data_IF_061558698516
#
_entry.id   IF_061558698516
#
_cell.length_a   1.000
_cell.length_b   1.000
_cell.length_c   1.000
_cell.angle_alpha   90.00
_cell.angle_beta   90.00
_cell.angle_gamma   90.00
#
_symmetry.space_group_name_H-M   'P 1'
#
loop_
_entity.id
_entity.type
_entity.pdbx_description
1 polymer ?
#
# COMPACT_ATOMS: atom_id res chain seq x y z
N UNK A 1 21.69 -3.01 -28.09
CA UNK A 1 21.11 -3.45 -26.93
C UNK A 1 22.04 -3.73 -26.09
N UNK A 2 22.07 -3.29 -24.93
CA UNK A 2 23.23 -4.13 -24.12
C UNK A 2 22.68 -4.42 -23.13
N UNK A 3 22.63 -5.50 -22.23
CA UNK A 3 22.31 -6.15 -21.13
C UNK A 3 22.83 -5.12 -19.89
N UNK A 4 24.07 -4.72 -20.02
CA UNK A 4 24.64 -3.59 -18.86
C UNK A 4 23.81 -2.52 -18.58
N UNK A 5 22.99 -1.46 -19.52
CA UNK A 5 21.88 -0.45 -19.57
C UNK A 5 20.95 -0.73 -18.33
N UNK A 6 20.28 -1.97 -18.93
CA UNK A 6 19.23 -2.54 -18.02
C UNK A 6 19.64 -3.30 -16.66
N UNK A 7 20.92 -3.57 -16.66
CA UNK A 7 21.00 -4.31 -15.11
C UNK A 7 21.23 -3.32 -14.02
N UNK A 8 21.28 -2.25 -14.19
CA UNK A 8 21.04 -1.15 -12.69
C UNK A 8 19.46 -1.17 -12.00
N UNK A 9 18.75 -1.07 -13.28
CA UNK A 9 16.95 -1.21 -12.81
C UNK A 9 16.31 -2.05 -12.84
N UNK A 10 17.10 -3.63 -13.42
CA UNK A 10 16.89 -5.08 -12.87
C UNK A 10 17.10 -4.99 -11.42
N UNK A 11 18.63 -4.51 -10.95
CA UNK A 11 18.80 -5.08 -9.63
C UNK A 11 18.09 -3.95 -8.30
N UNK A 12 17.86 -2.93 -8.78
CA UNK A 12 17.23 -1.83 -7.62
C UNK A 12 15.79 -2.64 -8.04
N UNK A 13 14.70 -3.56 -9.04
CA UNK A 13 13.45 -3.59 -8.85
C UNK A 13 13.63 -5.17 -7.50
N UNK A 14 14.90 -5.68 -8.39
CA UNK A 14 15.26 -6.92 -7.16
C UNK A 14 14.90 -6.49 -6.05
N UNK A 15 16.14 -5.47 -5.65
CA UNK A 15 16.11 -5.11 -4.15
C UNK A 15 14.68 -4.44 -3.61
N UNK A 16 13.90 -4.05 -4.31
CA UNK A 16 12.67 -3.07 -4.13
C UNK A 16 11.65 -4.73 -3.66
N UNK A 17 11.69 -5.29 -4.70
CA UNK A 17 10.80 -6.54 -4.43
C UNK A 17 11.01 -7.25 -3.29
N UNK A 18 12.39 -7.52 -2.96
CA UNK A 18 12.66 -8.30 -1.52
C UNK A 18 12.27 -6.71 -0.53
N UNK A 19 12.55 -5.88 -0.10
CA UNK A 19 12.36 -4.56 0.48
C UNK A 19 10.71 -4.91 0.67
N UNK A 20 10.19 -4.75 -0.49
CA UNK A 20 8.78 -4.77 0.11
C UNK A 20 8.00 -5.60 0.63
N UNK A 21 8.66 -7.62 0.01
CA UNK A 21 8.55 -8.85 0.92
C UNK A 21 8.60 -8.61 2.56
N UNK A 22 9.86 -8.14 2.43
CA UNK A 22 10.12 -7.94 4.36
C UNK A 22 9.38 -7.51 4.73
N UNK A 23 8.89 -6.33 4.59
CA UNK A 23 8.16 -4.64 5.19
C UNK A 23 6.29 -5.55 5.31
N UNK A 24 6.00 -6.59 3.88
CA UNK A 24 5.04 -7.25 4.22
C UNK A 24 5.01 -8.09 5.55
N UNK A 25 5.85 -8.83 5.46
CA UNK A 25 5.98 -10.29 6.40
C UNK A 25 6.03 -9.68 7.45
N UNK A 26 6.94 -8.72 8.10
CA UNK A 26 6.68 -7.84 9.24
C UNK A 26 5.46 -7.17 9.62
N UNK A 27 4.69 -6.63 8.51
CA UNK A 27 2.89 -6.60 8.80
C UNK A 27 2.39 -7.57 9.55
N UNK A 28 2.61 -8.51 8.90
CA UNK A 28 1.98 -9.94 8.82
C UNK A 28 1.82 -10.46 10.36
N UNK A 29 3.92 -10.24 10.70
CA UNK A 29 4.01 -10.75 12.15
C UNK A 29 3.62 -9.75 12.92
N UNK A 30 3.78 -8.77 12.97
CA UNK A 30 3.22 -7.70 13.96
C UNK A 30 2.25 -7.53 14.06
N UNK A 31 0.93 -7.73 13.09
CA UNK A 31 -0.14 -7.31 13.29
C UNK A 31 -1.30 -8.64 12.92
N UNK A 32 -0.91 -9.89 13.40
CA UNK A 32 -1.57 -10.67 12.60
C UNK A 32 -2.64 -10.74 12.36
N UNK A 33 -3.86 -10.94 11.12
CA UNK A 33 -4.83 -10.99 10.56
C UNK A 33 -5.87 -11.33 11.42
N UNK A 34 -5.59 -12.38 12.32
CA UNK A 34 -6.76 -13.24 12.84
C UNK A 34 -6.99 -12.82 14.24
N UNK A 35 -6.10 -11.85 14.62
CA UNK A 35 -5.94 -11.26 16.48
C UNK A 35 -6.01 -9.63 15.77
N UNK A 36 -5.93 -9.30 15.17
CA UNK A 36 -5.83 -7.67 15.09
C UNK A 36 -7.38 -7.10 14.15
N UNK A 37 -8.17 -6.14 14.84
CA UNK A 37 -9.28 -5.72 14.14
C UNK A 37 -8.52 -5.41 13.02
N UNK A 38 -10.09 -5.02 11.60
CA UNK A 38 -9.72 -4.52 10.21
C UNK A 38 -9.37 -3.29 10.78
N UNK A 39 -9.86 -2.27 10.82
CA UNK A 39 -9.30 -1.08 10.93
C UNK A 39 -7.63 -0.84 11.40
N UNK A 40 -7.34 -1.58 12.56
CA UNK A 40 -6.01 -1.46 13.42
C UNK A 40 -5.24 -1.78 12.19
N UNK A 41 -5.59 -3.27 11.47
CA UNK A 41 -4.81 -3.97 10.51
C UNK A 41 -4.42 -2.80 9.02
N UNK A 42 -5.52 -2.63 8.79
CA UNK A 42 -5.49 -1.41 7.68
C UNK A 42 -4.74 -0.06 7.48
N UNK A 43 -4.83 0.15 9.10
CA UNK A 43 -4.00 1.63 9.23
C UNK A 43 -2.45 1.61 9.43
N UNK A 44 -2.45 0.25 10.26
CA UNK A 44 -0.90 -0.55 10.05
C UNK A 44 -0.41 -0.52 8.88
N UNK A 45 -1.02 -1.14 7.52
CA UNK A 45 -0.54 -1.44 6.33
C UNK A 45 -0.28 0.14 5.76
N UNK A 46 -1.05 1.33 6.04
CA UNK A 46 -1.22 2.23 5.45
C UNK A 46 0.06 3.37 5.93
N UNK A 47 0.39 3.37 7.26
CA UNK A 47 1.23 3.51 8.02
C UNK A 47 3.02 3.48 7.87
N UNK A 48 2.92 1.78 7.22
CA UNK A 48 4.08 1.28 6.61
C UNK A 48 4.45 1.53 5.34
N UNK A 49 3.55 2.58 4.64
CA UNK A 49 3.19 2.41 3.07
C UNK A 49 3.36 1.33 2.01
N UNK A 50 2.19 0.74 2.50
CA UNK A 50 2.10 -0.71 1.79
C UNK A 50 0.37 -0.24 1.42
N UNK A 51 -0.19 0.63 1.50
CA UNK A 51 -1.20 0.65 1.35
C UNK A 51 -1.04 0.98 -0.20
N UNK A 52 -0.86 1.50 -0.85
CA UNK A 52 -0.61 1.98 -2.26
C UNK A 52 0.59 2.67 -2.45
N UNK A 53 2.06 1.50 -2.71
CA UNK A 53 3.04 1.46 -2.39
C UNK A 53 3.49 2.37 -3.74
N UNK A 54 2.35 2.99 -4.24
CA UNK A 54 3.37 4.36 -5.07
C UNK A 54 3.53 5.79 -5.26
N UNK A 55 2.10 6.08 -3.94
CA UNK A 55 2.03 7.11 -3.21
C UNK A 55 3.48 7.92 -2.52
N UNK A 56 3.43 9.00 -1.92
CA UNK A 56 4.25 9.45 -1.58
C UNK A 56 4.23 8.68 -0.49
N UNK A 57 5.62 8.64 0.41
CA UNK A 57 5.83 8.41 1.85
C UNK A 57 5.55 9.33 2.47
N UNK A 58 4.62 8.59 3.76
CA UNK A 58 3.75 9.43 4.68
C UNK A 58 2.23 9.78 4.20
N UNK A 59 2.28 9.33 3.11
CA UNK A 59 0.75 9.34 2.43
C UNK A 59 0.34 7.31 2.10
N UNK A 60 0.61 6.58 2.92
CA UNK A 60 0.16 5.52 2.77
C UNK A 60 1.12 4.60 1.34
N UNK A 61 1.89 4.84 1.27
CA UNK A 61 3.01 4.82 -0.01
C UNK A 61 4.52 4.56 0.50
N UNK A 62 5.64 4.25 -0.41
CA UNK A 62 7.16 4.21 -0.19
C UNK A 62 7.47 4.85 -1.35
N UNK A 63 6.64 5.29 -2.07
CA UNK A 63 7.19 6.22 -3.41
C UNK A 63 7.92 4.88 -4.64
N UNK A 64 7.48 4.38 -5.04
CA UNK A 64 8.25 2.78 -5.19
C UNK A 64 7.20 2.56 -6.80
N UNK A 65 7.71 1.87 -7.67
CA UNK A 65 7.01 1.19 -8.68
C UNK A 65 5.37 0.63 -8.47
N UNK A 66 4.40 1.09 -8.56
CA UNK A 66 3.14 0.38 -8.56
C UNK A 66 2.65 -0.99 -9.20
N UNK A 67 3.76 -1.67 -9.55
CA UNK A 67 3.78 -3.08 -9.84
C UNK A 67 4.00 -4.01 -8.70
N UNK A 68 4.88 -3.03 -7.83
CA UNK A 68 5.05 -3.83 -6.55
C UNK A 68 3.77 -4.05 -5.25
N UNK A 69 2.88 -3.14 -5.95
CA UNK A 69 1.39 -3.22 -4.94
C UNK A 69 1.16 -5.07 -4.73
N UNK A 70 1.64 -5.78 -6.24
CA UNK A 70 1.11 -7.36 -6.10
C UNK A 70 1.58 -8.03 -4.86
N UNK A 71 2.63 -7.23 -4.72
CA UNK A 71 3.42 -8.66 -3.60
C UNK A 71 2.90 -8.52 -2.59
N UNK A 72 2.60 -7.33 -2.14
CA UNK A 72 1.67 -7.15 -0.87
C UNK A 72 0.31 -7.85 -0.80
N UNK A 73 -0.20 -7.53 -1.75
CA UNK A 73 -1.30 -7.56 -2.13
C UNK A 73 -2.06 -9.27 -1.60
N UNK A 74 -1.56 -10.13 -2.69
CA UNK A 74 -0.46 -11.60 -2.54
C UNK A 74 -0.61 -12.01 -1.16
N UNK A 75 0.68 -11.35 -0.36
CA UNK A 75 0.58 -12.23 0.93
C UNK A 75 -0.46 -11.64 1.76
N UNK A 76 -0.80 -10.40 1.82
CA UNK A 76 -2.21 -9.85 2.91
C UNK A 76 -2.86 -10.80 2.48
N UNK A 77 -3.52 -11.50 1.35
CA UNK A 77 -4.86 -11.88 1.27
C UNK A 77 -4.42 -13.38 1.45
N UNK A 78 -3.32 -14.06 1.13
CA UNK A 78 -3.23 -15.43 1.71
C UNK A 78 -3.21 -15.46 3.38
N UNK A 79 -2.19 -14.53 3.67
CA UNK A 79 -2.67 -14.47 5.54
C UNK A 79 -4.22 -13.94 6.29
N UNK A 80 -5.15 -14.17 4.64
CA UNK A 80 -6.90 -13.49 5.43
C UNK A 80 -6.71 -12.58 6.39
N UNK A 81 -5.80 -11.56 5.66
CA UNK A 81 -6.20 -10.07 6.36
C UNK A 81 -7.50 -9.35 5.06
N UNK A 82 -8.01 -8.17 5.77
CA UNK A 82 -8.94 -7.22 4.79
C UNK A 82 -8.43 -6.66 4.26
N UNK A 83 -9.39 -6.09 2.90
CA UNK A 83 -8.78 -5.33 1.86
C UNK A 83 -9.70 -4.41 1.29
N UNK A 84 -9.15 -3.05 1.73
CA UNK A 84 -9.44 -1.52 1.58
C UNK A 84 -10.36 -2.10 0.05
N UNK A 85 -9.64 -2.39 -0.82
CA UNK A 85 -10.48 -2.84 -2.55
C UNK A 85 -11.55 -3.31 -2.39
N UNK A 86 -11.74 -4.32 -1.57
CA UNK A 86 -13.09 -5.29 -1.27
C UNK A 86 -13.80 -4.41 -0.37
N UNK A 87 -13.88 -3.86 0.19
CA UNK A 87 -14.54 -2.85 1.38
C UNK A 87 -15.39 -1.36 0.91
N UNK A 88 -14.17 -1.10 -0.04
CA UNK A 88 -14.23 0.78 -0.52
C UNK A 88 -13.92 0.99 -1.93
N UNK A 89 -14.39 0.09 -2.60
CA UNK A 89 -13.61 0.10 -3.93
C UNK A 89 -13.87 1.32 -5.02
N UNK A 90 -14.64 2.29 -4.53
CA UNK A 90 -14.57 3.53 -5.13
C UNK A 90 -13.54 4.29 -4.66
N UNK A 91 -13.61 4.30 -3.15
CA UNK A 91 -12.79 5.27 -2.56
C UNK A 91 -11.10 5.14 -2.85
N UNK A 92 -10.57 3.39 -2.72
CA UNK A 92 -9.12 2.53 -2.73
C UNK A 92 -9.29 2.80 -4.41
N UNK A 93 -9.90 2.87 -5.53
CA UNK A 93 -9.47 2.72 -6.89
C UNK A 93 -10.03 3.99 -7.46
N UNK A 94 -10.56 5.02 -7.27
CA UNK A 94 -10.79 6.27 -7.79
C UNK A 94 -10.40 7.41 -7.00
N UNK A 95 -11.01 7.28 -6.25
CA UNK A 95 -10.69 8.33 -4.82
C UNK A 95 -9.68 8.82 -4.34
N UNK A 96 -9.13 7.97 -4.12
CA UNK A 96 -7.44 7.35 -3.50
C UNK A 96 -6.64 8.40 -3.99
N UNK A 97 -6.48 7.75 -5.68
CA UNK A 97 -5.77 8.25 -6.55
C UNK A 97 -6.03 9.53 -7.05
N UNK A 98 -7.19 10.19 -6.78
CA UNK A 98 -7.20 11.38 -7.42
C UNK A 98 -6.89 12.18 -6.26
N UNK A 99 -6.98 12.34 -4.88
CA UNK A 99 -6.51 12.86 -3.82
C UNK A 99 -4.99 12.79 -3.88
N UNK A 100 -4.25 11.77 -3.58
CA UNK A 100 -3.36 12.01 -4.05
C UNK A 100 -2.04 12.55 -4.83
N UNK A 101 -2.86 12.39 -6.37
CA UNK A 101 -2.91 13.23 -7.75
C UNK A 101 -2.69 14.54 -7.76
N UNK A 102 -3.81 15.25 -7.25
CA UNK A 102 -4.41 16.53 -6.69
C UNK A 102 -4.46 17.53 -5.83
N UNK A 103 -4.91 16.61 -4.60
CA UNK A 103 -4.95 17.48 -3.55
C UNK A 103 -3.92 17.75 -2.82
N UNK A 104 -4.29 19.06 -1.76
CA UNK A 104 -3.29 19.69 -0.72
C UNK A 104 -2.85 18.48 -0.09
N UNK A 105 -1.78 18.67 0.73
CA UNK A 105 -0.66 17.99 1.57
C UNK A 105 -1.95 17.90 2.91
N UNK A 106 -3.32 18.59 3.37
CA UNK A 106 -3.80 18.74 4.27
C UNK A 106 -4.97 18.07 3.82
N UNK A 107 -5.48 17.71 2.20
CA UNK A 107 -6.12 16.98 2.23
C UNK A 107 -5.87 15.33 1.81
N UNK A 108 -4.69 15.16 1.64
CA UNK A 108 -4.09 13.84 1.57
C UNK A 108 -4.00 13.42 2.95
N UNK A 109 -3.58 14.35 4.00
CA UNK A 109 -3.29 13.75 5.71
C UNK A 109 -5.02 13.56 6.37
N UNK A 110 -5.50 14.52 5.53
CA UNK A 110 -6.96 14.50 5.99
C UNK A 110 -8.00 13.44 6.01
N UNK A 111 -7.51 12.70 4.35
CA UNK A 111 -8.90 11.62 3.48
C UNK A 111 -8.19 10.07 3.25
N UNK A 112 -6.90 10.14 2.65
CA UNK A 112 -6.38 9.01 3.00
C UNK A 112 -5.84 7.86 3.38
N UNK A 113 -6.04 8.56 4.51
CA UNK A 113 -5.81 7.32 5.73
C UNK A 113 -7.28 6.68 6.17
N UNK A 114 -8.24 7.62 6.46
CA UNK A 114 -9.75 6.94 6.59
C UNK A 114 -10.09 6.51 5.83
N UNK A 115 -9.91 6.65 4.18
CA UNK A 115 -10.28 6.50 3.46
C UNK A 115 -9.77 4.45 3.13
N UNK A 116 -8.56 4.54 3.50
CA UNK A 116 -8.06 3.38 3.10
C UNK A 116 -8.33 2.19 4.34
N UNK A 117 -8.70 2.83 5.59
CA UNK A 117 -8.98 1.81 6.61
C UNK A 117 -10.46 1.58 6.80
N UNK A 118 -11.42 2.08 5.88
CA UNK A 118 -12.36 2.27 5.39
C UNK A 118 -13.53 2.51 7.00
N UNK A 119 -12.44 3.47 7.42
CA UNK A 119 -13.60 4.36 8.55
C UNK A 119 -14.15 5.44 7.61
N UNK A 120 -14.04 5.79 6.53
CA UNK A 120 -14.74 6.58 5.79
C UNK A 120 -14.96 5.78 4.28
N UNK A 121 -16.21 5.67 4.03
CA UNK A 121 -16.64 4.89 2.74
C UNK A 121 -17.19 6.05 1.73
N UNK A 122 -16.52 6.08 0.40
CA UNK A 122 -16.92 6.94 -0.32
C UNK A 122 -17.78 6.25 -1.74
N UNK A 123 -18.30 7.02 -2.18
CA UNK A 123 -19.53 6.69 -3.01
C UNK A 123 -18.99 7.96 -4.69
#
# INVERSE_FOLDING_TARGET
>A
MTLTETAPEVEALVGDEKRVADLTNELLATYPPATTGAADFLGAQFDAGLAWIHFPVGHGGLGLNPKLQKIVNERVFAAGAPACGARNPIGYGMCGPTVAVWGSEDQKTRYLRPLFTCEEIWC
#
